data_IF_078379214915
#
_entry.id   IF_078379214915
#
_cell.length_a   1.000
_cell.length_b   1.000
_cell.length_c   1.000
_cell.angle_alpha   90.00
_cell.angle_beta   90.00
_cell.angle_gamma   90.00
#
_symmetry.space_group_name_H-M   'P 1'
#
loop_
_entity.id
_entity.type
_entity.pdbx_description
1 polymer ?
#
# COMPACT_ATOMS: atom_id res chain seq x y z
N UNK A 1 49.75 28.94 46.09
CA UNK A 1 49.11 27.78 46.01
C UNK A 1 48.42 27.56 43.79
N UNK A 2 49.34 27.30 43.58
CA UNK A 2 48.69 27.45 42.16
C UNK A 2 47.89 26.43 41.51
N UNK A 3 46.47 26.43 41.47
CA UNK A 3 45.85 24.81 40.92
C UNK A 3 46.35 24.44 39.48
N UNK A 4 46.42 23.10 39.30
CA UNK A 4 46.89 22.72 38.21
C UNK A 4 45.73 22.49 37.13
N UNK A 5 45.64 23.30 36.04
CA UNK A 5 44.70 23.09 35.11
C UNK A 5 44.64 21.72 34.53
N UNK A 6 43.45 21.21 33.89
CA UNK A 6 43.49 19.48 33.53
C UNK A 6 43.39 19.82 32.45
N UNK A 7 45.01 19.02 31.19
CA UNK A 7 45.29 19.26 29.92
C UNK A 7 43.80 18.95 29.07
N UNK A 8 43.53 19.36 28.01
CA UNK A 8 42.74 19.48 26.91
C UNK A 8 42.58 17.86 26.52
N UNK A 9 41.48 17.52 26.71
CA UNK A 9 40.37 16.32 25.83
C UNK A 9 41.17 16.82 24.56
N UNK A 10 41.21 15.58 23.77
CA UNK A 10 41.37 15.70 21.98
C UNK A 10 40.02 15.30 21.68
N UNK A 11 39.29 16.37 21.39
CA UNK A 11 38.31 16.37 20.59
C UNK A 11 38.78 16.26 19.04
N UNK A 12 39.02 14.87 18.52
CA UNK A 12 39.07 13.91 17.56
C UNK A 12 38.60 12.98 17.19
N UNK A 13 37.63 12.69 17.78
CA UNK A 13 36.43 11.68 17.63
C UNK A 13 35.63 11.69 16.78
N UNK A 14 35.39 12.56 15.61
CA UNK A 14 34.93 12.97 14.26
C UNK A 14 34.30 11.46 13.78
N UNK A 15 33.51 11.40 14.24
CA UNK A 15 32.42 9.73 13.77
C UNK A 15 31.89 10.02 12.42
N UNK A 16 32.45 9.42 11.21
CA UNK A 16 32.44 9.97 9.73
C UNK A 16 30.72 9.26 9.46
N UNK A 17 30.00 9.55 9.16
CA UNK A 17 28.78 8.67 8.70
C UNK A 17 29.38 7.57 7.62
N UNK A 18 28.92 6.17 7.60
CA UNK A 18 29.40 5.72 6.44
C UNK A 18 28.87 5.95 5.29
N UNK A 19 29.83 6.28 4.67
CA UNK A 19 29.58 6.60 3.24
C UNK A 19 28.61 5.13 2.55
N UNK A 20 27.69 5.74 1.63
CA UNK A 20 26.62 4.90 0.99
C UNK A 20 27.55 4.52 0.04
N UNK A 21 27.54 2.83 -0.33
CA UNK A 21 27.95 2.14 -1.36
C UNK A 21 27.73 2.65 -2.51
N UNK A 22 28.50 3.04 -3.47
CA UNK A 22 27.89 2.71 -4.86
C UNK A 22 26.32 1.69 -5.47
N UNK A 23 25.67 2.36 -5.46
CA UNK A 23 24.69 1.31 -6.04
C UNK A 23 24.78 0.97 -7.52
N UNK A 24 25.05 -0.41 -7.59
CA UNK A 24 25.53 -1.21 -8.73
C UNK A 24 23.81 -1.13 -9.30
N UNK A 25 23.89 -0.27 -10.39
CA UNK A 25 23.04 -0.60 -11.57
C UNK A 25 23.17 -1.92 -11.85
N UNK A 26 21.81 -2.83 -11.74
CA UNK A 26 22.07 -3.85 -12.28
C UNK A 26 21.40 -3.97 -13.30
N UNK A 27 22.23 -4.55 -14.07
CA UNK A 27 22.10 -4.84 -15.71
C UNK A 27 20.44 -5.62 -15.68
N UNK A 28 19.65 -5.72 -16.57
CA UNK A 28 18.16 -6.79 -17.45
C UNK A 28 18.80 -8.35 -17.01
N UNK A 29 19.87 -8.39 -17.96
CA UNK A 29 20.25 -9.93 -17.75
C UNK A 29 20.72 -10.49 -16.06
N UNK A 30 21.14 -9.74 -15.24
CA UNK A 30 21.69 -9.92 -14.17
C UNK A 30 20.51 -10.10 -12.92
N UNK A 31 19.39 -9.04 -13.08
CA UNK A 31 18.19 -8.99 -12.65
C UNK A 31 17.80 -10.54 -12.74
N UNK A 32 17.17 -11.11 -13.91
CA UNK A 32 16.53 -12.33 -14.55
C UNK A 32 17.49 -13.17 -14.03
N UNK A 33 18.73 -13.63 -14.25
CA UNK A 33 20.19 -14.37 -13.63
C UNK A 33 19.66 -14.79 -11.97
N UNK A 34 19.97 -13.69 -11.48
CA UNK A 34 19.22 -13.71 -9.63
C UNK A 34 17.94 -14.44 -9.47
N UNK A 35 16.84 -14.23 -10.35
CA UNK A 35 15.62 -14.97 -9.95
C UNK A 35 15.64 -16.43 -10.84
N UNK A 36 15.88 -16.52 -11.36
CA UNK A 36 16.38 -18.20 -12.31
C UNK A 36 17.21 -18.71 -10.73
N UNK A 37 18.42 -17.66 -10.09
CA UNK A 37 18.83 -18.75 -9.27
C UNK A 37 18.35 -18.96 -7.71
N UNK A 38 17.63 -18.09 -7.94
CA UNK A 38 16.14 -18.05 -6.28
C UNK A 38 15.15 -19.58 -6.86
N UNK A 39 14.41 -19.14 -7.92
CA UNK A 39 13.50 -20.72 -8.35
C UNK A 39 14.28 -21.59 -8.03
N UNK A 40 15.06 -21.73 -8.58
CA UNK A 40 16.41 -23.03 -8.56
C UNK A 40 16.62 -23.66 -7.15
N UNK A 41 16.79 -22.91 -6.19
CA UNK A 41 16.96 -23.19 -5.14
C UNK A 41 15.85 -24.70 -4.17
N UNK A 42 14.76 -24.20 -4.45
CA UNK A 42 14.03 -25.51 -3.96
C UNK A 42 12.99 -25.82 -5.00
N UNK A 43 13.07 -26.36 -6.42
CA UNK A 43 12.42 -26.95 -7.27
C UNK A 43 10.94 -27.76 -6.72
N UNK A 44 10.87 -28.26 -5.58
CA UNK A 44 9.60 -28.56 -5.30
C UNK A 44 8.14 -27.41 -4.98
N UNK A 45 8.55 -26.40 -4.46
CA UNK A 45 7.81 -25.60 -3.96
C UNK A 45 6.66 -24.74 -5.05
N UNK A 46 5.22 -25.38 -4.84
CA UNK A 46 4.75 -24.45 -5.93
C UNK A 46 4.67 -23.30 -5.81
N UNK A 47 4.37 -22.99 -7.31
CA UNK A 47 4.68 -21.47 -7.91
C UNK A 47 3.37 -21.00 -8.07
N UNK A 48 3.05 -19.98 -7.52
CA UNK A 48 1.38 -19.43 -7.75
C UNK A 48 1.81 -18.24 -8.57
N UNK A 49 0.91 -18.43 -10.38
CA UNK A 49 1.47 -17.58 -10.96
C UNK A 49 0.10 -16.91 -10.99
N UNK A 50 0.77 -15.54 -11.26
CA UNK A 50 -0.65 -14.23 -11.27
C UNK A 50 -1.84 -14.70 -12.08
N UNK A 51 -3.11 -14.74 -11.44
CA UNK A 51 -4.13 -15.39 -12.30
C UNK A 51 -4.65 -14.01 -13.05
N UNK A 52 -4.84 -13.91 -14.41
CA UNK A 52 -5.57 -12.69 -15.60
C UNK A 52 -5.97 -11.57 -14.24
N UNK A 53 -5.67 -9.90 -14.72
CA UNK A 53 -6.19 -9.50 -14.45
C UNK A 53 -8.11 -9.24 -14.45
N UNK A 54 -8.22 -9.51 -12.95
CA UNK A 54 -10.35 -9.49 -13.03
C UNK A 54 -10.88 -7.72 -13.78
N UNK A 55 -11.69 -8.34 -14.52
CA UNK A 55 -12.55 -7.24 -14.92
C UNK A 55 -12.80 -6.30 -14.00
N UNK A 56 -13.27 -4.82 -13.72
CA UNK A 56 -13.48 -4.71 -12.58
C UNK A 56 -14.74 -4.76 -12.69
N UNK A 57 -15.74 -5.39 -11.50
CA UNK A 57 -17.23 -5.61 -11.52
C UNK A 57 -17.54 -4.65 -9.76
N UNK A 58 -18.92 -4.45 -9.67
CA UNK A 58 -19.34 -3.86 -8.43
C UNK A 58 -19.87 -5.19 -8.28
N UNK A 59 -20.59 -4.64 -7.07
CA UNK A 59 -20.73 -6.03 -6.04
C UNK A 59 -22.21 -5.55 -6.30
N UNK A 60 -23.36 -6.78 -6.37
CA UNK A 60 -24.65 -6.68 -6.97
C UNK A 60 -25.19 -5.71 -5.69
N UNK A 61 -26.52 -5.15 -5.47
CA UNK A 61 -26.98 -4.18 -4.48
C UNK A 61 -27.72 -5.08 -3.83
N UNK A 62 -27.70 -5.32 -2.47
CA UNK A 62 -28.60 -5.58 -1.40
C UNK A 62 -29.87 -5.97 -1.77
N UNK A 63 -30.31 -7.49 -1.68
CA UNK A 63 -31.72 -7.48 -2.58
C UNK A 63 -32.83 -7.18 -0.97
N UNK A 64 -32.31 -7.03 0.23
CA UNK A 64 -33.28 -6.24 1.23
C UNK A 64 -32.58 -5.23 2.30
N UNK A 65 -32.93 -4.12 2.17
CA UNK A 65 -32.54 -3.49 3.23
C UNK A 65 -33.59 -3.50 4.75
N UNK A 66 -32.72 -3.90 5.88
CA UNK A 66 -33.71 -4.12 6.76
C UNK A 66 -34.26 -2.71 7.62
N UNK A 67 -33.38 -1.66 7.47
CA UNK A 67 -32.96 -0.80 8.21
C UNK A 67 -34.26 0.76 7.62
N UNK A 68 -34.90 0.38 6.75
CA UNK A 68 -35.80 1.39 6.44
C UNK A 68 -36.51 2.06 6.95
N UNK A 69 -36.57 3.44 7.57
CA UNK A 69 -37.03 4.17 8.53
C UNK A 69 -38.53 4.36 7.38
N UNK A 70 -40.23 4.70 8.05
CA UNK A 70 -41.18 4.70 7.29
C UNK A 70 -40.92 5.98 6.72
N UNK A 71 -42.27 6.11 5.52
CA UNK A 71 -41.62 7.11 4.21
C UNK A 71 -41.85 8.19 4.66
N UNK A 72 -43.18 8.91 6.20
CA UNK A 72 -42.94 10.19 6.13
C UNK A 72 -42.59 10.59 7.72
N UNK A 73 -41.27 9.56 8.29
CA UNK A 73 -40.20 9.50 9.04
C UNK A 73 -39.69 10.76 8.83
N UNK A 74 -38.97 11.57 9.48
CA UNK A 74 -37.46 12.90 9.54
C UNK A 74 -36.68 12.33 9.19
N UNK A 75 -35.26 13.01 8.65
CA UNK A 75 -34.16 13.18 8.48
C UNK A 75 -33.12 12.62 9.56
N UNK A 76 -33.05 11.08 9.85
CA UNK A 76 -32.23 11.15 10.91
C UNK A 76 -30.33 11.82 11.13
N UNK A 77 -29.68 11.66 11.83
CA UNK A 77 -28.06 12.28 11.34
C UNK A 77 -27.79 11.28 10.51
N UNK A 78 -27.86 10.18 10.55
CA UNK A 78 -27.20 9.00 9.48
C UNK A 78 -27.76 9.06 8.30
N UNK A 79 -28.56 9.75 7.79
CA UNK A 79 -29.20 9.88 6.29
C UNK A 79 -28.65 10.34 5.22
N UNK A 80 -27.81 11.75 5.51
CA UNK A 80 -26.85 12.11 5.06
C UNK A 80 -25.53 10.80 4.11
N UNK A 81 -25.00 10.15 5.44
CA UNK A 81 -23.92 9.41 5.37
C UNK A 81 -24.46 7.79 4.16
N UNK A 82 -25.62 7.59 4.38
CA UNK A 82 -26.86 6.19 3.85
C UNK A 82 -26.45 7.46 2.14
N UNK A 83 -26.85 8.31 2.36
CA UNK A 83 -27.22 8.77 0.76
C UNK A 83 -25.69 9.39 -0.15
N UNK A 84 -24.74 9.48 0.55
CA UNK A 84 -23.20 10.04 0.49
C UNK A 84 -22.85 8.33 -0.25
N UNK A 85 -22.69 7.50 0.27
CA UNK A 85 -22.49 6.12 0.28
C UNK A 85 -23.56 5.38 -1.02
N UNK A 86 -24.56 5.68 -0.99
CA UNK A 86 -25.48 4.97 -2.04
C UNK A 86 -24.83 5.70 -3.53
N UNK A 87 -25.09 6.99 -3.30
CA UNK A 87 -24.28 8.08 -4.41
C UNK A 87 -22.96 8.31 -5.05
N UNK A 88 -22.47 7.48 -4.20
CA UNK A 88 -20.77 6.91 -4.62
C UNK A 88 -21.29 5.68 -5.52
N UNK A 89 -21.71 4.61 -4.74
CA UNK A 89 -21.85 3.21 -5.48
C UNK A 89 -22.65 3.58 -6.88
N UNK A 90 -23.73 4.41 -6.52
CA UNK A 90 -24.41 4.38 -7.90
C UNK A 90 -23.66 4.92 -9.09
N UNK A 91 -22.87 6.20 -9.12
CA UNK A 91 -22.18 6.57 -9.98
C UNK A 91 -21.04 5.94 -10.25
N UNK A 92 -20.27 4.94 -9.07
CA UNK A 92 -19.34 4.09 -10.19
C UNK A 92 -19.71 3.17 -10.30
N UNK A 93 -21.38 2.55 -10.91
CA UNK A 93 -21.97 1.72 -11.72
C UNK A 93 -22.50 2.14 -12.94
N UNK A 94 -22.88 3.94 -13.27
CA UNK A 94 -23.22 4.37 -14.25
C UNK A 94 -21.64 4.27 -15.10
N UNK A 95 -20.78 4.87 -14.04
CA UNK A 95 -19.25 4.90 -14.81
C UNK A 95 -18.86 3.55 -15.65
N UNK A 96 -18.92 2.72 -15.06
CA UNK A 96 -18.44 1.11 -15.30
C UNK A 96 -19.41 0.76 -16.30
N UNK A 97 -20.99 1.28 -16.39
CA UNK A 97 -21.57 0.81 -17.70
C UNK A 97 -21.23 1.96 -18.92
N UNK A 98 -20.76 3.39 -19.02
CA UNK A 98 -20.40 4.08 -19.60
C UNK A 98 -18.98 3.28 -20.22
N UNK A 99 -18.03 2.71 -19.78
CA UNK A 99 -16.89 2.18 -19.95
C UNK A 99 -16.84 0.62 -20.59
N UNK A 100 -17.91 0.07 -20.44
CA UNK A 100 -18.50 -0.91 -21.29
C UNK A 100 -18.50 -0.43 -22.87
#
# INVERSE_FOLDING_TARGET
MSEPIPESIPTSASSRPPRKKPRVESDPISTQARSLTALFADPTRPITLPSAPQAKTLAPPPELVANVQGSSAGAGSGEFHVYKASRRREYERLRLMDEE
#
